data_IF_380131224458
#
_entry.id   IF_380131224458
#
_cell.length_a   1.000
_cell.length_b   1.000
_cell.length_c   1.000
_cell.angle_alpha   90.00
_cell.angle_beta   90.00
_cell.angle_gamma   90.00
#
_symmetry.space_group_name_H-M   'P 1'
#
loop_
_entity.id
_entity.type
_entity.pdbx_description
1 polymer ?
#
# COMPACT_ATOMS: atom_id res chain seq x y z
N UNK A 1 -42.81 -7.01 -36.08
CA UNK A 1 -42.05 -7.48 -34.32
C UNK A 1 -41.26 -7.01 -33.89
N UNK A 2 -42.07 -6.29 -32.87
CA UNK A 2 -40.97 -5.12 -32.30
C UNK A 2 -40.15 -5.95 -30.92
N UNK A 3 -39.24 -6.29 -31.35
CA UNK A 3 -37.74 -6.67 -29.88
C UNK A 3 -37.58 -5.83 -29.30
N UNK A 4 -37.74 -5.83 -27.84
CA UNK A 4 -37.38 -4.67 -26.65
C UNK A 4 -36.38 -5.20 -25.98
N UNK A 5 -34.77 -4.85 -26.46
CA UNK A 5 -33.78 -5.36 -25.62
C UNK A 5 -33.16 -4.15 -24.74
N UNK A 6 -34.37 -4.49 -23.48
CA UNK A 6 -33.59 -3.33 -22.54
C UNK A 6 -31.90 -3.81 -22.19
N UNK A 7 -31.34 -2.17 -22.55
CA UNK A 7 -29.98 -2.27 -22.13
C UNK A 7 -29.81 -1.42 -21.02
N UNK A 8 -29.55 -2.45 -19.92
CA UNK A 8 -28.49 -2.38 -18.16
C UNK A 8 -27.50 -1.80 -18.78
N UNK A 9 -27.27 -0.20 -18.33
CA UNK A 9 -25.93 0.57 -18.31
C UNK A 9 -25.38 0.52 -17.01
N UNK A 10 -24.40 -0.50 -16.81
CA UNK A 10 -23.04 -0.96 -15.86
C UNK A 10 -22.78 1.00 -15.90
N UNK A 11 -22.95 1.23 -15.22
CA UNK A 11 -21.89 2.63 -14.63
C UNK A 11 -20.72 1.90 -13.87
N UNK A 12 -19.94 1.55 -13.88
CA UNK A 12 -18.92 1.56 -13.82
C UNK A 12 -17.83 2.31 -12.64
N UNK A 13 -18.65 2.45 -10.96
CA UNK A 13 -17.88 3.32 -10.49
C UNK A 13 -16.47 2.96 -10.65
N UNK A 14 -15.75 3.82 -10.55
CA UNK A 14 -14.16 3.79 -10.80
C UNK A 14 -13.72 4.42 -9.14
N UNK A 15 -13.53 3.83 -8.53
CA UNK A 15 -12.64 3.86 -7.39
C UNK A 15 -11.30 3.96 -7.71
N UNK A 16 -11.24 5.38 -7.46
CA UNK A 16 -9.94 5.93 -7.30
C UNK A 16 -9.19 5.07 -6.12
N UNK A 17 -8.34 4.29 -6.04
CA UNK A 17 -7.29 3.56 -5.46
C UNK A 17 -6.39 4.60 -5.66
N UNK A 18 -5.84 5.40 -4.88
CA UNK A 18 -5.49 6.07 -4.34
C UNK A 18 -4.86 5.70 -3.11
N UNK A 19 -4.45 4.11 -3.32
CA UNK A 19 -3.39 4.04 -2.54
C UNK A 19 -1.63 3.84 -2.94
N UNK A 20 -1.07 4.59 -2.70
CA UNK A 20 0.02 5.07 -2.74
C UNK A 20 1.09 3.77 -2.51
N UNK A 21 2.01 2.93 -3.15
CA UNK A 21 3.13 2.98 -2.76
C UNK A 21 3.90 3.64 -1.87
N UNK A 22 3.54 4.09 -0.59
CA UNK A 22 4.10 5.40 -0.35
C UNK A 22 5.92 4.69 -0.22
N UNK A 23 6.30 5.60 -0.72
CA UNK A 23 7.78 6.38 -0.47
C UNK A 23 8.08 6.11 1.33
N UNK A 24 9.61 5.46 1.44
CA UNK A 24 10.32 5.63 2.41
C UNK A 24 11.64 6.34 1.90
N UNK A 25 11.78 7.64 2.15
CA UNK A 25 13.03 8.80 1.73
C UNK A 25 13.75 8.75 3.45
N UNK A 26 14.53 7.98 3.70
CA UNK A 26 15.82 8.61 4.24
C UNK A 26 16.10 9.26 5.78
N UNK A 27 17.09 8.29 6.28
CA UNK A 27 18.24 8.64 6.83
C UNK A 27 18.13 9.21 8.35
N UNK A 28 18.89 8.52 9.59
CA UNK A 28 19.36 9.01 10.50
C UNK A 28 20.66 9.99 10.19
N UNK A 29 20.47 11.41 11.05
CA UNK A 29 21.57 12.03 11.37
C UNK A 29 20.96 12.81 12.91
N UNK A 30 21.67 12.79 14.14
CA UNK A 30 21.86 13.45 14.90
C UNK A 30 23.51 14.09 15.23
N UNK A 31 24.14 14.90 15.72
CA UNK A 31 23.72 16.21 16.33
C UNK A 31 24.07 17.53 16.22
N UNK A 32 23.64 18.54 16.44
CA UNK A 32 23.24 19.16 17.83
C UNK A 32 22.83 20.66 17.59
N UNK A 33 22.50 21.30 18.96
CA UNK A 33 21.43 22.50 19.10
C UNK A 33 22.10 23.47 18.52
N UNK A 34 20.97 24.21 17.94
CA UNK A 34 21.20 25.79 17.75
C UNK A 34 19.64 26.81 17.97
N UNK A 35 19.71 27.42 19.31
CA UNK A 35 18.87 28.25 19.37
C UNK A 35 17.34 28.92 18.92
N UNK A 36 16.41 28.28 20.41
CA UNK A 36 15.36 29.00 20.00
C UNK A 36 15.08 30.21 19.28
N UNK A 37 14.18 30.41 18.20
CA UNK A 37 13.40 31.46 17.75
C UNK A 37 12.20 31.29 17.90
N UNK A 38 11.77 32.16 18.79
CA UNK A 38 9.96 31.92 18.73
C UNK A 38 9.35 32.52 17.60
N UNK A 39 8.57 31.86 16.96
CA UNK A 39 7.10 32.38 15.92
C UNK A 39 6.10 32.03 16.78
N UNK A 40 5.38 32.90 17.44
CA UNK A 40 4.17 32.84 17.63
C UNK A 40 3.33 32.48 16.21
N UNK A 41 2.10 31.95 15.75
CA UNK A 41 0.91 31.74 15.32
C UNK A 41 0.03 33.01 15.18
N UNK A 42 0.20 34.12 14.54
CA UNK A 42 -0.76 34.84 14.28
C UNK A 42 -2.02 34.39 13.98
N UNK A 43 -2.85 34.66 15.24
CA UNK A 43 -4.39 34.10 14.91
C UNK A 43 -4.89 35.56 15.81
N UNK A 44 -5.41 36.38 15.04
CA UNK A 44 -6.23 37.18 15.12
C UNK A 44 -7.56 36.75 15.85
N UNK A 45 -8.12 37.21 17.17
CA UNK A 45 -9.06 36.98 17.76
C UNK A 45 -9.94 38.36 17.68
N UNK A 46 -11.14 38.13 16.96
CA UNK A 46 -12.15 39.14 16.56
C UNK A 46 -13.31 38.70 17.49
N UNK A 47 -13.31 38.77 18.90
CA UNK A 47 -14.46 38.76 19.22
C UNK A 47 -14.11 39.50 20.49
N UNK A 48 -14.98 40.79 20.87
CA UNK A 48 -14.59 41.76 21.58
C UNK A 48 -15.78 41.09 23.37
N UNK A 49 -14.90 41.45 24.39
CA UNK A 49 -15.28 40.88 25.71
C UNK A 49 -17.35 41.10 25.98
N UNK A 50 -17.37 40.12 26.66
CA UNK A 50 -19.01 40.78 27.04
C UNK A 50 -19.82 39.28 27.20
N UNK A 51 -19.69 39.52 28.70
CA UNK A 51 -20.58 38.54 29.70
C UNK A 51 -20.79 37.26 30.42
N UNK A 52 -20.20 36.75 30.57
CA UNK A 52 -20.77 34.97 31.37
C UNK A 52 -22.20 35.11 31.13
N UNK A 53 -22.48 33.70 30.44
CA UNK A 53 -24.24 33.33 30.26
C UNK A 53 -23.80 32.08 30.92
N UNK A 54 -24.73 31.09 32.03
CA UNK A 54 -24.62 29.47 31.96
C UNK A 54 -25.32 28.64 31.07
N UNK A 55 -25.08 28.79 29.19
CA UNK A 55 -25.18 28.26 28.61
C UNK A 55 -23.95 28.35 27.85
N UNK A 56 -22.92 27.97 27.61
CA UNK A 56 -21.97 27.44 26.64
C UNK A 56 -23.01 27.04 25.57
N UNK A 57 -23.35 27.46 24.03
CA UNK A 57 -23.19 27.11 22.91
C UNK A 57 -22.16 25.46 22.67
N UNK A 58 -22.57 24.36 22.67
CA UNK A 58 -21.85 23.95 22.34
C UNK A 58 -21.56 23.56 20.66
N UNK A 59 -19.94 24.37 20.85
CA UNK A 59 -19.65 24.41 19.30
C UNK A 59 -19.26 22.83 19.26
N UNK A 60 -19.79 22.15 18.23
CA UNK A 60 -19.52 21.33 17.28
C UNK A 60 -19.02 21.77 16.50
N UNK A 61 -17.83 20.96 16.01
CA UNK A 61 -16.99 20.87 14.33
C UNK A 61 -17.67 20.12 13.59
N UNK A 62 -17.31 20.54 12.33
CA UNK A 62 -17.71 19.62 11.13
C UNK A 62 -16.50 18.42 11.49
N UNK A 63 -16.85 17.58 10.68
CA UNK A 63 -15.69 16.10 11.24
C UNK A 63 -14.64 16.15 10.21
N UNK A 64 -13.90 17.69 10.34
CA UNK A 64 -12.99 17.25 9.79
C UNK A 64 -11.48 16.07 10.18
N UNK A 65 -10.92 15.47 9.00
CA UNK A 65 -10.26 14.53 9.49
C UNK A 65 -9.30 14.87 10.38
N UNK A 66 -8.57 16.09 10.41
CA UNK A 66 -7.40 16.19 11.08
C UNK A 66 -7.93 16.28 13.22
N UNK A 67 -8.98 16.76 13.17
CA UNK A 67 -9.80 17.03 14.04
C UNK A 67 -9.77 15.91 14.83
N UNK A 68 -10.31 14.52 13.87
CA UNK A 68 -11.02 13.52 14.47
C UNK A 68 -9.47 12.60 14.89
N UNK A 69 -8.66 12.93 14.17
CA UNK A 69 -7.22 12.26 14.56
C UNK A 69 -6.90 13.18 15.91
N UNK A 70 -6.56 14.41 15.97
CA UNK A 70 -6.39 15.03 17.18
C UNK A 70 -7.16 14.61 18.33
N UNK A 71 -8.79 14.39 18.10
CA UNK A 71 -9.11 13.66 19.36
C UNK A 71 -9.13 12.76 19.75
N UNK A 72 -8.89 11.23 18.76
CA UNK A 72 -8.57 9.80 18.89
C UNK A 72 -7.06 10.03 19.60
N UNK A 73 -6.10 10.41 19.05
CA UNK A 73 -5.11 10.71 20.17
C UNK A 73 -5.20 11.35 21.39
N UNK A 74 -5.45 12.28 21.73
CA UNK A 74 -5.82 13.42 23.07
C UNK A 74 -6.71 12.29 23.89
N UNK A 75 -7.52 11.60 23.57
CA UNK A 75 -8.40 10.93 24.16
C UNK A 75 -7.75 9.51 24.18
N UNK A 76 -7.13 9.36 23.82
CA UNK A 76 -6.44 7.54 23.88
C UNK A 76 -6.83 6.93 23.31
N UNK A 77 -8.03 6.89 22.33
CA UNK A 77 -8.95 6.03 21.68
C UNK A 77 -8.13 4.77 20.67
N UNK A 78 -7.97 3.71 20.62
CA UNK A 78 -7.46 2.95 19.74
C UNK A 78 -8.23 3.04 18.34
N UNK A 79 -7.96 2.95 17.75
CA UNK A 79 -8.31 3.26 16.01
C UNK A 79 -8.09 2.57 14.99
N UNK A 80 -8.82 1.95 14.10
CA UNK A 80 -8.24 1.24 13.07
C UNK A 80 -8.41 1.77 11.53
N UNK A 81 -7.77 3.65 12.18
CA UNK A 81 -7.67 4.47 11.12
C UNK A 81 -8.99 5.49 10.54
N UNK A 82 -8.98 6.65 9.77
CA UNK A 82 -10.14 6.99 9.16
C UNK A 82 -10.11 7.19 8.12
N UNK A 83 -11.14 7.22 6.88
CA UNK A 83 -11.60 7.18 5.60
C UNK A 83 -12.65 8.34 5.62
N UNK A 84 -12.50 8.65 4.16
CA UNK A 84 -13.40 9.38 3.62
C UNK A 84 -14.92 8.61 2.43
N UNK A 85 -15.68 8.37 2.55
CA UNK A 85 -16.91 7.86 2.13
C UNK A 85 -18.14 8.52 2.00
N UNK A 86 -18.78 8.59 1.28
CA UNK A 86 -20.23 8.88 1.05
C UNK A 86 -20.05 10.90 1.54
N UNK A 87 -18.96 11.52 1.29
CA UNK A 87 -19.28 12.65 1.67
C UNK A 87 -19.08 12.87 3.78
N UNK A 88 -18.81 11.50 4.47
CA UNK A 88 -18.38 11.81 6.26
C UNK A 88 -17.34 10.96 6.21
N UNK A 89 -16.81 11.51 7.61
CA UNK A 89 -15.36 10.76 7.89
C UNK A 89 -16.13 9.52 8.28
N UNK A 90 -15.62 8.32 8.22
CA UNK A 90 -15.56 7.04 8.77
C UNK A 90 -14.48 7.06 9.99
N UNK A 91 -14.52 6.16 10.56
CA UNK A 91 -13.80 6.09 11.43
C UNK A 91 -14.16 4.63 12.73
N UNK A 92 -13.07 3.91 12.38
CA UNK A 92 -12.57 2.70 12.53
C UNK A 92 -12.54 2.61 14.35
N UNK A 93 -13.40 2.06 14.81
CA UNK A 93 -12.84 2.40 16.70
C UNK A 93 -12.81 0.82 16.54
N UNK A 94 -11.88 0.58 17.56
CA UNK A 94 -11.43 -0.66 18.19
C UNK A 94 -12.46 -0.67 19.82
N UNK A 95 -13.14 -1.23 20.27
CA UNK A 95 -13.88 -1.41 21.35
C UNK A 95 -15.00 -0.61 21.61
N UNK A 96 -15.39 0.16 20.43
CA UNK A 96 -16.76 1.00 20.03
C UNK A 96 -18.13 0.66 21.31
N UNK A 97 -18.28 1.58 21.82
CA UNK A 97 -19.40 1.70 22.99
C UNK A 97 -20.09 2.79 23.38
N UNK A 98 -20.81 2.40 24.05
CA UNK A 98 -21.54 3.91 24.37
C UNK A 98 -21.07 5.46 24.50
N UNK A 99 -19.93 5.39 25.51
CA UNK A 99 -19.38 6.24 26.40
C UNK A 99 -18.50 6.65 24.92
N UNK A 100 -17.96 6.17 24.60
CA UNK A 100 -16.92 6.70 23.00
C UNK A 100 -17.96 7.77 22.60
N UNK A 101 -19.17 6.69 21.88
CA UNK A 101 -20.02 7.24 20.65
C UNK A 101 -20.76 8.51 21.39
N UNK A 102 -20.82 8.61 22.96
CA UNK A 102 -21.33 10.05 23.28
C UNK A 102 -20.44 10.83 23.57
N UNK A 103 -19.40 10.76 23.23
CA UNK A 103 -18.30 11.79 23.65
C UNK A 103 -18.03 12.14 21.87
N UNK A 104 -18.15 11.29 21.20
CA UNK A 104 -18.25 12.30 19.61
C UNK A 104 -19.29 12.70 19.36
N UNK A 105 -20.42 12.44 20.08
CA UNK A 105 -21.66 13.25 19.47
C UNK A 105 -21.76 14.21 20.73
N UNK A 106 -21.02 14.44 21.24
CA UNK A 106 -20.47 15.47 22.28
C UNK A 106 -19.21 16.94 21.63
N UNK A 107 -19.09 16.30 20.34
CA UNK A 107 -17.71 17.18 20.43
C UNK A 107 -17.70 17.20 18.43
N UNK A 108 -18.27 15.94 17.73
CA UNK A 108 -18.48 16.49 16.21
C UNK A 108 -20.01 16.80 16.12
N UNK A 109 -20.21 17.48 14.92
CA UNK A 109 -21.63 17.88 14.12
C UNK A 109 -22.31 16.67 13.73
N UNK A 110 -23.36 15.77 14.46
CA UNK A 110 -24.27 14.97 13.64
C UNK A 110 -24.52 14.51 12.20
N UNK A 111 -24.53 13.36 11.32
CA UNK A 111 -24.24 13.33 10.01
C UNK A 111 -22.92 13.42 9.53
N UNK A 112 -21.85 14.44 9.95
CA UNK A 112 -21.02 14.67 9.40
C UNK A 112 -19.62 13.66 9.62
N UNK A 113 -20.19 11.95 10.25
CA UNK A 113 -19.20 11.42 10.84
C UNK A 113 -19.96 9.96 10.80
N UNK A 114 -19.28 8.72 10.82
CA UNK A 114 -19.49 7.25 11.12
C UNK A 114 -18.58 6.57 12.07
N UNK A 115 -19.43 6.47 13.03
CA UNK A 115 -18.37 4.92 13.81
C UNK A 115 -18.24 3.88 13.40
N UNK A 116 -17.03 2.95 13.71
CA UNK A 116 -17.29 1.55 13.10
C UNK A 116 -16.75 0.85 13.75
N UNK A 117 -17.01 -0.09 15.01
CA UNK A 117 -16.36 -0.90 15.66
C UNK A 117 -15.18 -1.90 14.90
N UNK A 118 -14.46 -2.07 14.83
CA UNK A 118 -13.43 -2.67 14.09
C UNK A 118 -12.46 -3.62 15.55
N UNK A 119 -12.11 -4.90 14.88
CA UNK A 119 -11.43 -5.52 15.72
C UNK A 119 -9.44 -5.14 16.16
N UNK A 120 -9.10 -4.90 14.78
CA UNK A 120 -7.91 -4.60 14.94
C UNK A 120 -7.55 -3.12 15.02
N UNK A 121 -6.00 -2.31 15.56
CA UNK A 121 -5.99 -0.85 15.41
C UNK A 121 -4.85 -1.11 14.17
N UNK A 122 -4.87 0.28 13.55
CA UNK A 122 -4.25 0.53 12.68
C UNK A 122 -2.44 -0.04 13.12
N UNK A 123 -2.23 0.11 14.11
CA UNK A 123 -0.45 -0.32 14.53
C UNK A 123 -0.68 -1.83 14.35
N UNK A 124 -1.69 -2.52 14.93
CA UNK A 124 -1.63 -4.00 14.40
C UNK A 124 -1.55 -4.44 13.06
N UNK A 125 -2.33 -3.99 12.32
CA UNK A 125 -2.17 -3.87 10.79
C UNK A 125 -0.80 -3.78 10.59
N UNK A 126 -0.41 -3.06 10.29
CA UNK A 126 0.90 -2.18 10.45
C UNK A 126 2.10 -3.42 10.97
N UNK A 127 2.00 -3.73 12.12
CA UNK A 127 2.29 -4.82 12.75
C UNK A 127 2.70 -6.38 11.59
N UNK A 128 1.32 -6.36 11.71
CA UNK A 128 1.30 -8.10 11.08
C UNK A 128 2.01 -7.76 9.36
N UNK A 129 1.57 -6.32 8.73
CA UNK A 129 2.21 -6.34 7.54
C UNK A 129 3.90 -6.48 7.53
N UNK A 130 4.56 -6.15 8.56
CA UNK A 130 6.05 -5.88 8.93
C UNK A 130 6.46 -7.12 9.27
N UNK A 131 5.76 -8.37 9.22
CA UNK A 131 5.95 -9.80 9.55
C UNK A 131 6.42 -10.26 8.50
N UNK A 132 5.43 -9.53 7.06
CA UNK A 132 6.04 -10.01 6.11
C UNK A 132 7.41 -9.81 5.42
N UNK A 133 7.49 -8.99 6.01
CA UNK A 133 8.83 -8.24 5.38
C UNK A 133 10.46 -8.52 6.57
N UNK A 134 9.89 -9.33 7.79
CA UNK A 134 10.60 -9.68 8.69
C UNK A 134 11.08 -11.07 8.58
N UNK A 135 10.28 -11.60 8.28
CA UNK A 135 10.10 -12.84 7.62
C UNK A 135 10.66 -13.52 6.44
N UNK A 136 10.93 -12.06 5.51
CA UNK A 136 11.28 -12.47 4.26
C UNK A 136 10.54 -13.08 3.18
N UNK A 137 9.25 -13.65 3.47
CA UNK A 137 8.53 -13.86 2.63
C UNK A 137 7.90 -13.51 1.43
N UNK A 138 8.17 -12.20 1.39
CA UNK A 138 7.79 -11.54 -0.15
C UNK A 138 8.83 -11.74 -1.09
N UNK A 139 10.20 -12.67 -0.61
CA UNK A 139 11.28 -13.06 -0.98
C UNK A 139 11.24 -14.77 -1.52
N UNK A 140 10.88 -15.58 -0.58
CA UNK A 140 10.76 -16.61 0.20
C UNK A 140 9.53 -17.53 -0.91
N UNK A 141 8.36 -16.49 -0.79
CA UNK A 141 7.31 -16.75 -1.87
C UNK A 141 6.38 -15.91 -2.83
N UNK A 142 7.74 -15.15 -3.25
CA UNK A 142 7.49 -14.13 -4.58
C UNK A 142 6.00 -13.63 -4.19
N UNK A 143 5.03 -13.09 -2.94
CA UNK A 143 4.23 -12.18 -3.05
C UNK A 143 4.56 -10.77 -3.95
N UNK A 144 3.41 -10.52 -4.51
CA UNK A 144 3.54 -9.18 -5.22
C UNK A 144 3.36 -7.99 -4.75
N UNK A 145 2.63 -8.05 -3.79
CA UNK A 145 2.36 -6.98 -2.69
C UNK A 145 1.30 -7.41 -1.70
N UNK A 146 1.53 -6.71 -0.26
CA UNK A 146 0.49 -6.60 0.46
C UNK A 146 -0.02 -4.95 0.67
N UNK A 147 -0.97 -4.44 1.31
CA UNK A 147 -1.30 -2.81 1.85
C UNK A 147 -2.52 -3.43 3.34
N UNK A 148 -2.67 -2.70 3.68
CA UNK A 148 -3.71 -2.33 4.84
C UNK A 148 -4.95 -2.33 4.08
N UNK A 149 -6.02 -2.73 4.24
CA UNK A 149 -7.30 -2.29 3.63
C UNK A 149 -8.13 -1.59 4.98
N UNK A 150 -7.91 -0.65 4.85
CA UNK A 150 -8.41 0.68 6.25
C UNK A 150 -10.47 0.03 6.20
N UNK A 151 -10.65 -0.04 5.56
CA UNK A 151 -12.30 -0.49 5.35
C UNK A 151 -12.84 -1.86 5.69
N UNK A 152 -11.84 -2.74 5.27
CA UNK A 152 -12.33 -4.24 5.45
C UNK A 152 -11.60 -4.43 7.38
N UNK A 153 -11.01 -3.58 7.82
CA UNK A 153 -9.66 -3.75 8.92
C UNK A 153 -9.03 -4.79 8.99
N UNK A 154 -7.98 -5.05 7.60
CA UNK A 154 -7.57 -6.37 7.79
C UNK A 154 -5.76 -6.00 6.70
N UNK A 155 -5.18 -6.95 6.63
CA UNK A 155 -4.33 -6.62 5.95
C UNK A 155 -4.32 -7.64 4.52
N UNK A 156 -4.56 -7.07 3.54
CA UNK A 156 -4.75 -8.04 2.31
C UNK A 156 -3.21 -7.93 1.76
N UNK A 157 -2.98 -9.03 1.31
CA UNK A 157 -1.82 -9.72 0.44
C UNK A 157 -2.11 -10.77 -0.83
N UNK A 158 -1.58 -9.88 -2.12
CA UNK A 158 -1.95 -10.47 -3.44
C UNK A 158 -0.50 -11.41 -3.42
N UNK A 159 -1.36 -12.74 -3.26
CA UNK A 159 -0.49 -14.06 -3.92
C UNK A 159 -0.71 -14.65 -5.50
N UNK A 160 0.44 -15.05 -6.13
CA UNK A 160 0.58 -15.69 -6.94
C UNK A 160 -0.11 -17.18 -7.43
N UNK A 161 -0.85 -17.60 -8.26
CA UNK A 161 -1.94 -18.15 -8.42
C UNK A 161 -1.20 -19.71 -8.22
N UNK A 162 -0.21 -20.28 -9.23
CA UNK A 162 0.62 -20.95 -8.82
C UNK A 162 1.06 -22.00 -8.04
N UNK A 163 0.79 -20.95 -6.35
CA UNK A 163 1.23 -21.73 -5.48
C UNK A 163 0.57 -21.26 -4.22
N UNK A 164 -0.71 -20.66 -4.43
CA UNK A 164 -1.33 -19.55 -3.40
C UNK A 164 -1.35 -20.81 -2.10
N UNK A 165 -2.05 -21.75 -1.98
CA UNK A 165 -2.37 -22.33 -0.93
C UNK A 165 -1.12 -22.60 0.01
N UNK A 166 -0.26 -23.30 -0.73
CA UNK A 166 1.07 -23.20 -0.16
C UNK A 166 1.63 -21.89 0.51
N UNK A 167 1.55 -20.58 0.16
CA UNK A 167 2.06 -19.64 0.27
C UNK A 167 1.35 -18.81 1.82
N UNK A 168 0.13 -19.18 1.43
CA UNK A 168 -1.25 -19.36 2.99
C UNK A 168 -0.66 -20.10 3.65
N UNK A 169 -0.76 -21.10 3.76
CA UNK A 169 -0.21 -21.95 4.87
C UNK A 169 0.91 -21.47 5.51
N UNK A 170 2.25 -20.81 4.92
CA UNK A 170 3.06 -20.37 5.50
C UNK A 170 3.19 -19.13 6.10
N UNK A 171 2.34 -18.20 5.49
CA UNK A 171 1.82 -16.67 5.72
C UNK A 171 1.69 -17.28 7.43
N UNK A 172 0.61 -17.94 7.46
CA UNK A 172 -0.57 -18.47 9.00
C UNK A 172 0.22 -18.92 9.73
N UNK A 173 1.30 -18.93 9.56
CA UNK A 173 2.38 -19.86 10.71
C UNK A 173 2.90 -18.24 11.92
N UNK A 174 2.54 -17.39 11.01
CA UNK A 174 3.47 -15.84 11.58
C UNK A 174 2.14 -14.56 11.60
N UNK A 175 0.82 -14.87 10.64
CA UNK A 175 -0.37 -13.98 10.94
C UNK A 175 -1.42 -14.53 11.33
N UNK A 176 -1.93 -14.38 12.04
CA UNK A 176 -3.56 -14.49 12.29
C UNK A 176 -4.35 -14.96 11.42
N UNK A 177 -5.12 -15.57 10.38
CA UNK A 177 -5.57 -15.90 9.18
C UNK A 177 -7.02 -14.51 9.44
N UNK A 178 -7.53 -14.56 10.70
CA UNK A 178 -8.48 -13.62 10.87
C UNK A 178 -8.30 -12.32 10.83
N UNK A 179 -6.80 -11.81 10.75
CA UNK A 179 -6.12 -10.04 10.35
C UNK A 179 -5.95 -10.15 8.60
N UNK A 180 -6.36 -11.35 7.77
CA UNK A 180 -5.62 -11.67 6.07
C UNK A 180 -7.14 -11.07 5.32
N UNK A 181 -6.38 -11.09 4.25
CA UNK A 181 -7.59 -11.06 3.42
C UNK A 181 -6.34 -11.28 1.97
N UNK A 182 -6.25 -12.63 1.11
CA UNK A 182 -5.66 -12.79 0.22
C UNK A 182 -6.51 -12.45 -1.00
N UNK A 183 -5.29 -11.68 -2.06
CA UNK A 183 -5.94 -11.76 -3.41
C UNK A 183 -5.07 -12.78 -4.87
N UNK A 184 -5.65 -14.01 -5.03
CA UNK A 184 -5.28 -14.89 -5.88
C UNK A 184 -4.89 -14.20 -6.81
N UNK A 185 -4.09 -14.06 -7.38
CA UNK A 185 -3.34 -13.47 -8.86
C UNK A 185 -2.75 -14.33 -9.66
N UNK A 186 -3.20 -14.28 -11.36
CA UNK A 186 -2.72 -15.44 -12.09
C UNK A 186 -1.32 -14.23 -12.64
N UNK A 187 -0.54 -15.35 -13.43
CA UNK A 187 0.65 -14.23 -13.87
C UNK A 187 -0.50 -13.39 -14.85
N UNK A 188 -0.73 -12.03 -15.17
CA UNK A 188 -0.59 -11.24 -16.38
C UNK A 188 0.42 -11.00 -17.19
N UNK A 189 0.43 -9.78 -18.25
CA UNK A 189 1.33 -9.25 -18.73
C UNK A 189 2.49 -8.89 -18.21
N UNK A 190 3.30 -8.91 -19.51
CA UNK A 190 4.60 -8.72 -18.89
C UNK A 190 4.88 -6.82 -18.12
N UNK A 191 5.65 -6.84 -17.34
CA UNK A 191 5.67 -5.64 -16.31
C UNK A 191 6.91 -4.59 -17.02
N UNK A 192 7.54 -5.31 -17.75
CA UNK A 192 8.97 -4.54 -18.66
C UNK A 192 9.28 -5.57 -20.02
N UNK A 193 9.57 -4.36 -20.87
CA UNK A 193 9.75 -5.76 -22.45
C UNK A 193 10.75 -4.52 -22.54
N UNK A 194 12.16 -5.27 -22.71
CA UNK A 194 13.42 -4.52 -23.24
C UNK A 194 14.53 -5.47 -23.59
N UNK A 195 16.32 -5.03 -23.73
CA UNK A 195 17.10 -5.68 -24.16
C UNK A 195 17.88 -5.66 -22.79
N UNK A 196 18.79 -6.64 -22.77
CA UNK A 196 19.70 -6.79 -21.51
C UNK A 196 21.16 -5.74 -21.56
N UNK A 197 21.20 -5.26 -21.48
CA UNK A 197 22.45 -4.40 -21.62
C UNK A 197 23.74 -4.54 -20.75
N UNK A 198 23.45 -4.94 -19.51
CA UNK A 198 24.27 -5.31 -19.07
C UNK A 198 24.16 -6.76 -17.57
N UNK A 199 24.94 -7.44 -16.98
CA UNK A 199 24.62 -8.65 -16.45
C UNK A 199 25.77 -8.58 -15.16
N UNK A 200 25.32 -8.32 -13.83
CA UNK A 200 25.93 -8.13 -12.85
C UNK A 200 25.86 -9.80 -12.10
N UNK A 201 27.27 -10.17 -12.25
CA UNK A 201 26.83 -11.59 -11.29
C UNK A 201 28.23 -11.31 -10.61
N UNK A 202 29.20 -10.47 -10.17
CA UNK A 202 30.01 -10.37 -9.40
C UNK A 202 29.29 -9.73 -7.63
N UNK A 203 28.72 -8.78 -7.82
CA UNK A 203 27.92 -8.35 -6.62
C UNK A 203 26.63 -8.99 -6.54
N UNK A 204 25.81 -9.20 -7.16
CA UNK A 204 24.53 -9.83 -7.24
C UNK A 204 24.44 -10.61 -8.19
N UNK A 205 22.96 -11.44 -8.47
CA UNK A 205 22.60 -12.15 -9.62
C UNK A 205 21.60 -11.12 -10.28
N UNK A 206 21.71 -9.87 -11.04
CA UNK A 206 21.17 -9.22 -11.33
C UNK A 206 21.60 -8.47 -13.03
N UNK A 207 19.90 -8.07 -13.96
CA UNK A 207 20.38 -7.84 -15.06
C UNK A 207 20.34 -6.42 -15.45
N UNK A 208 20.66 -5.51 -16.31
CA UNK A 208 20.18 -4.38 -16.63
C UNK A 208 19.49 -4.68 -17.53
N UNK A 209 18.08 -3.90 -17.90
CA UNK A 209 17.17 -3.36 -18.44
C UNK A 209 17.13 -2.10 -19.50
N UNK A 210 17.36 -1.81 -20.93
CA UNK A 210 16.63 -0.39 -21.54
C UNK A 210 15.61 -1.28 -22.28
N UNK A 211 14.54 -0.28 -21.94
CA UNK A 211 13.45 -0.04 -22.71
C UNK A 211 12.91 0.53 -24.28
N UNK A 212 12.63 -0.26 -24.95
CA UNK A 212 12.16 0.48 -26.40
C UNK A 212 11.99 1.95 -26.20
N UNK A 213 13.08 2.99 -26.98
CA UNK A 213 12.70 4.03 -26.74
C UNK A 213 13.65 5.56 -26.11
N UNK A 214 13.86 3.99 -24.95
CA UNK A 214 14.85 5.11 -23.72
C UNK A 214 16.06 5.43 -24.20
N UNK A 215 17.33 6.21 -23.89
CA UNK A 215 18.21 6.60 -23.87
C UNK A 215 18.90 5.81 -22.90
N UNK A 216 18.72 6.18 -21.47
CA UNK A 216 19.32 5.48 -20.50
C UNK A 216 18.46 4.19 -19.90
N UNK A 217 19.04 3.22 -19.17
CA UNK A 217 18.82 1.70 -19.06
C UNK A 217 18.23 2.34 -17.35
N UNK A 218 16.54 1.89 -17.19
CA UNK A 218 15.99 2.51 -16.42
C UNK A 218 15.87 1.11 -15.19
N UNK A 219 16.32 -0.22 -15.08
CA UNK A 219 16.20 -1.12 -14.25
C UNK A 219 17.14 -2.02 -14.06
N UNK A 220 17.28 -2.40 -13.00
CA UNK A 220 18.19 -3.67 -12.31
C UNK A 220 17.12 -4.57 -11.94
N UNK A 221 17.35 -5.76 -12.35
CA UNK A 221 16.26 -6.90 -11.93
C UNK A 221 17.06 -7.83 -11.61
N UNK A 222 16.55 -8.14 -10.38
CA UNK A 222 17.40 -9.03 -9.42
C UNK A 222 16.94 -10.30 -9.69
N UNK A 223 17.66 -11.56 -9.50
CA UNK A 223 17.17 -12.91 -9.05
C UNK A 223 17.16 -13.32 -8.16
N UNK A 224 16.08 -14.69 -7.83
CA UNK A 224 16.13 -15.10 -6.33
C UNK A 224 16.33 -16.99 -6.61
N UNK A 225 15.79 -17.64 -5.71
CA UNK A 225 15.36 -18.94 -5.96
C UNK A 225 14.17 -19.44 -6.10
N UNK A 226 13.09 -18.80 -7.15
CA UNK A 226 12.22 -18.89 -6.79
C UNK A 226 11.40 -18.40 -8.57
N UNK A 227 12.53 -16.96 -9.16
CA UNK A 227 12.61 -17.13 -10.13
C UNK A 227 12.28 -17.48 -11.26
N UNK A 228 12.15 -17.54 -12.60
CA UNK A 228 11.89 -18.47 -13.32
C UNK A 228 12.24 -17.93 -14.82
N UNK A 229 12.90 -19.12 -15.30
CA UNK A 229 13.62 -18.45 -16.85
C UNK A 229 13.26 -19.04 -18.08
N UNK A 230 12.68 -18.96 -19.03
CA UNK A 230 12.52 -19.37 -20.15
C UNK A 230 13.17 -18.70 -21.70
N UNK A 231 13.65 -19.97 -22.91
CA UNK A 231 13.69 -19.54 -23.85
C UNK A 231 13.01 -18.69 -24.62
N UNK A 232 13.14 -18.17 -26.22
CA UNK A 232 12.10 -18.10 -27.00
C UNK A 232 10.86 -19.68 -27.37
N UNK A 233 11.58 -20.83 -26.98
CA UNK A 233 10.44 -22.06 -27.52
C UNK A 233 9.64 -22.06 -26.09
N UNK A 234 9.59 -21.75 -25.09
CA UNK A 234 9.11 -21.93 -23.24
C UNK A 234 10.00 -22.81 -23.27
N UNK A 235 11.18 -23.00 -23.30
CA UNK A 235 12.25 -23.95 -22.33
C UNK A 235 12.66 -23.68 -21.30
N UNK A 236 12.80 -24.11 -20.05
CA UNK A 236 13.25 -23.77 -18.82
C UNK A 236 14.86 -23.42 -19.58
N UNK A 237 15.63 -22.17 -18.94
CA UNK A 237 17.19 -22.11 -19.04
C UNK A 237 17.39 -21.41 -17.52
N UNK A 238 18.76 -21.17 -17.70
CA UNK A 238 19.53 -20.53 -16.20
C UNK A 238 20.26 -19.33 -16.01
N UNK A 239 20.21 -18.46 -15.69
CA UNK A 239 20.81 -17.26 -15.64
C UNK A 239 22.05 -17.45 -16.16
N UNK A 240 23.05 -18.50 -16.64
CA UNK A 240 24.09 -18.30 -17.12
C UNK A 240 23.86 -18.45 -18.89
N UNK A 241 22.45 -18.47 -19.13
CA UNK A 241 22.06 -18.56 -20.72
C UNK A 241 21.85 -17.08 -21.14
N UNK A 242 21.65 -16.19 -20.02
CA UNK A 242 21.29 -15.02 -20.22
C UNK A 242 22.70 -13.91 -21.19
N UNK A 243 22.47 -13.18 -21.79
CA UNK A 243 23.71 -12.78 -22.58
C UNK A 243 22.99 -11.34 -22.72
N UNK A 244 24.36 -10.34 -22.19
CA UNK A 244 24.04 -8.84 -23.23
C UNK A 244 23.20 -8.75 -24.84
N UNK A 245 22.30 -7.94 -24.91
CA UNK A 245 21.80 -8.06 -26.48
C UNK A 245 20.82 -8.54 -26.37
N UNK A 246 20.50 -9.62 -25.84
CA UNK A 246 18.75 -10.27 -26.33
C UNK A 246 17.76 -8.98 -25.15
N UNK A 247 16.53 -9.61 -26.42
CA UNK A 247 14.98 -9.26 -25.90
C UNK A 247 14.63 -9.92 -24.91
N UNK A 248 13.69 -9.23 -23.83
CA UNK A 248 13.15 -10.09 -22.78
C UNK A 248 11.90 -9.45 -22.53
N UNK A 249 11.28 -10.35 -22.30
CA UNK A 249 9.92 -9.65 -21.21
C UNK A 249 9.94 -10.13 -19.93
N UNK A 250 9.40 -9.70 -18.84
CA UNK A 250 9.68 -9.41 -17.48
C UNK A 250 8.48 -9.60 -16.47
N UNK A 251 8.37 -10.36 -15.31
CA UNK A 251 7.23 -10.14 -14.80
C UNK A 251 8.24 -10.18 -13.49
N UNK A 252 8.04 -8.73 -12.95
CA UNK A 252 8.27 -8.64 -11.64
C UNK A 252 7.39 -9.37 -10.21
N UNK A 253 8.07 -9.43 -8.90
CA UNK A 253 7.42 -9.53 -7.89
C UNK A 253 8.04 -8.63 -6.81
N UNK A 254 7.55 -8.27 -5.38
CA UNK A 254 7.51 -7.61 -4.61
C UNK A 254 7.54 -6.26 -4.50
N UNK A 255 8.27 -5.54 -3.98
CA UNK A 255 8.02 -3.82 -4.64
C UNK A 255 9.45 -3.37 -5.25
N UNK A 256 9.36 -2.37 -6.29
CA UNK A 256 10.09 -1.86 -7.25
C UNK A 256 10.85 -0.95 -5.84
N UNK A 257 12.16 -1.04 -5.74
CA UNK A 257 12.85 0.15 -5.03
C UNK A 257 13.25 1.41 -5.72
N UNK A 258 12.97 2.61 -5.36
CA UNK A 258 12.69 3.95 -5.78
C UNK A 258 14.02 4.41 -6.06
N UNK A 259 15.09 3.79 -6.97
CA UNK A 259 16.24 4.31 -7.34
C UNK A 259 16.55 4.80 -8.70
N UNK A 260 17.62 4.65 -9.44
CA UNK A 260 18.16 5.14 -10.66
C UNK A 260 19.26 4.32 -11.03
N UNK A 261 19.13 3.57 -11.74
CA UNK A 261 18.40 2.88 -12.24
C UNK A 261 17.55 1.95 -11.27
N UNK A 262 16.02 1.76 -11.31
CA UNK A 262 15.11 1.35 -10.47
C UNK A 262 15.59 -0.24 -10.12
N UNK A 263 15.45 -0.67 -8.94
CA UNK A 263 15.85 -1.96 -8.74
C UNK A 263 14.26 -2.59 -8.17
N UNK A 264 14.10 -3.78 -8.72
CA UNK A 264 13.19 -4.81 -8.82
C UNK A 264 13.53 -6.14 -8.95
N UNK A 265 13.10 -7.31 -8.37
CA UNK A 265 12.66 -8.91 -8.34
C UNK A 265 12.10 -9.17 -9.54
N UNK A 266 12.81 -10.67 -9.95
CA UNK A 266 12.24 -11.41 -10.80
C UNK A 266 11.11 -12.67 -10.95
N UNK A 267 9.82 -12.51 -11.57
CA UNK A 267 9.31 -13.55 -11.10
C UNK A 267 9.89 -14.60 -12.12
N UNK A 268 9.34 -14.06 -13.36
CA UNK A 268 9.88 -14.76 -14.73
C UNK A 268 10.63 -13.68 -15.56
N UNK A 269 11.02 -14.27 -15.92
CA UNK A 269 12.03 -13.86 -17.32
C UNK A 269 11.55 -14.78 -18.54
N UNK A 270 11.40 -13.94 -20.01
CA UNK A 270 10.92 -15.24 -20.92
C UNK A 270 11.92 -14.48 -22.11
N UNK A 271 12.85 -14.88 -22.69
CA UNK A 271 13.42 -14.48 -24.60
C UNK A 271 12.17 -14.45 -25.27
N UNK A 272 13.09 -13.69 -25.99
CA UNK A 272 11.80 -13.06 -27.03
C UNK A 272 12.98 -13.11 -28.25
N UNK A 273 12.36 -13.50 -29.29
CA UNK A 273 13.04 -13.71 -30.82
C UNK A 273 13.42 -12.05 -30.93
N UNK A 274 14.87 -11.66 -31.46
CA UNK A 274 15.33 -10.58 -31.79
C UNK A 274 14.52 -10.24 -33.43
N UNK A 275 13.74 -9.56 -33.11
CA UNK A 275 13.14 -8.43 -34.66
C UNK A 275 14.32 -8.34 -35.27
#
# INVERSE_FOLDING_TARGET
>A
MRKWLGGWIWISVIILFISGCSEDQQSNKEPAPAVAITATPDISPTASAGIEDPKAEKVLYSSDPEAIKAFLSAQKIPNGDIYLQDNKVHINIVGLNSQIEQRFAQTFAAGTYELHDVKYSMQELLAAQELLHKQELYQKLNLYCSGVDTIGNKVTITIPSDYAETAILEIEKWIAPDMLTYDISELGEPHVIGQIVDIDTKQAKRILILEPGMEDPSYWFSFNQKSTMFNEAGESISFKDLKVGQQVELWSTGMVDESFPALASVRRLQLNATE
#
